data_IF_898781905152
#
_entry.id   IF_898781905152
#
_cell.length_a   1.000
_cell.length_b   1.000
_cell.length_c   1.000
_cell.angle_alpha   90.00
_cell.angle_beta   90.00
_cell.angle_gamma   90.00
#
_symmetry.space_group_name_H-M   'P 1'
#
loop_
_entity.id
_entity.type
_entity.pdbx_description
1 polymer ?
#
# COMPACT_ATOMS: atom_id res chain seq x y z
N UNK A 1 -23.78 -14.30 -20.81
CA UNK A 1 -22.89 -14.52 -19.50
C UNK A 1 -22.31 -13.44 -18.97
N UNK A 2 -23.01 -12.99 -17.63
CA UNK A 2 -22.85 -11.78 -17.23
C UNK A 2 -21.51 -12.00 -15.81
N UNK A 3 -20.66 -11.49 -15.77
CA UNK A 3 -19.78 -12.03 -15.20
C UNK A 3 -19.92 -10.89 -13.93
N UNK A 4 -20.52 -10.74 -12.98
CA UNK A 4 -20.61 -10.12 -11.79
C UNK A 4 -19.24 -9.73 -11.46
N UNK A 5 -19.03 -8.03 -11.29
CA UNK A 5 -17.56 -8.07 -10.56
C UNK A 5 -18.12 -7.84 -8.87
N UNK A 6 -17.57 -9.02 -8.44
CA UNK A 6 -18.17 -9.57 -6.98
C UNK A 6 -17.70 -8.31 -5.89
N UNK A 7 -16.87 -7.62 -6.23
CA UNK A 7 -16.85 -6.03 -5.20
C UNK A 7 -15.13 -5.27 -6.28
N UNK A 8 -15.44 -3.51 -5.98
CA UNK A 8 -14.46 -3.16 -6.39
C UNK A 8 -13.81 -2.32 -5.16
N UNK A 9 -12.86 -1.90 -5.10
CA UNK A 9 -12.48 -1.07 -4.30
C UNK A 9 -11.59 0.22 -5.14
N UNK A 10 -11.66 1.88 -4.80
CA UNK A 10 -11.79 2.56 -5.26
C UNK A 10 -9.89 3.70 -4.65
N UNK A 11 -8.95 3.40 -5.29
CA UNK A 11 -8.08 3.75 -5.51
C UNK A 11 -7.52 5.34 -5.75
N UNK A 12 -6.20 5.91 -5.20
CA UNK A 12 -5.76 7.15 -5.73
C UNK A 12 -4.43 6.97 -6.54
N UNK A 13 -4.55 6.57 -7.77
CA UNK A 13 -3.44 6.10 -8.52
C UNK A 13 -2.23 7.63 -8.83
N UNK A 14 -1.31 7.16 -9.88
CA UNK A 14 0.34 7.97 -9.47
C UNK A 14 -0.13 9.32 -10.01
N UNK A 15 -1.26 9.38 -11.14
CA UNK A 15 -1.10 10.99 -11.47
C UNK A 15 -2.34 11.57 -10.91
N UNK A 16 -3.01 11.08 -9.40
CA UNK A 16 -3.86 11.68 -8.76
C UNK A 16 -5.35 11.00 -9.33
N UNK A 17 -5.67 10.58 -9.95
CA UNK A 17 -6.83 10.00 -10.55
C UNK A 17 -7.75 9.15 -9.43
N UNK A 18 -8.85 8.88 -9.33
CA UNK A 18 -9.32 8.01 -8.92
C UNK A 18 -9.50 6.73 -9.67
N UNK A 19 -9.02 5.61 -9.17
CA UNK A 19 -9.06 4.41 -10.20
C UNK A 19 -9.87 2.93 -9.44
N UNK A 20 -11.14 2.52 -9.66
CA UNK A 20 -11.65 1.32 -9.46
C UNK A 20 -10.86 0.21 -9.74
N UNK A 21 -10.53 -0.72 -8.42
CA UNK A 21 -10.15 -2.05 -8.49
C UNK A 21 -10.86 -3.07 -8.61
N UNK A 22 -11.14 -4.51 -8.92
CA UNK A 22 -11.73 -5.66 -8.54
C UNK A 22 -11.19 -6.46 -7.77
N UNK A 23 -11.63 -6.47 -6.64
CA UNK A 23 -10.85 -7.64 -5.60
C UNK A 23 -10.29 -9.12 -5.93
N UNK A 24 -10.81 -9.72 -7.72
CA UNK A 24 -10.37 -10.41 -8.33
C UNK A 24 -9.41 -10.31 -8.95
N UNK A 25 -8.19 -8.99 -9.34
CA UNK A 25 -7.42 -8.53 -9.85
C UNK A 25 -6.04 -8.92 -9.27
N UNK A 26 -5.55 -9.28 -9.89
CA UNK A 26 -4.03 -10.10 -9.92
C UNK A 26 -2.29 -8.95 -10.09
N UNK A 27 -2.02 -9.20 -9.16
CA UNK A 27 -0.81 -7.99 -9.15
C UNK A 27 0.41 -8.87 -9.09
N UNK A 28 0.93 -9.45 -10.24
CA UNK A 28 1.73 -10.60 -10.16
C UNK A 28 0.42 -11.84 -10.26
N UNK A 29 1.27 -12.59 -9.32
CA UNK A 29 -0.39 -13.79 -9.46
C UNK A 29 -0.53 -14.17 -7.87
N UNK A 30 -0.77 -13.24 -7.65
CA UNK A 30 -1.56 -12.46 -6.28
C UNK A 30 -2.77 -11.80 -6.42
N UNK A 31 -3.69 -12.20 -5.99
CA UNK A 31 -5.24 -11.67 -6.05
C UNK A 31 -5.29 -10.34 -4.99
N UNK A 32 -5.92 -9.39 -5.42
CA UNK A 32 -5.92 -8.60 -4.32
C UNK A 32 -7.02 -9.04 -3.17
N UNK A 33 -7.83 -9.76 -3.05
CA UNK A 33 -8.46 -10.68 -1.77
C UNK A 33 -7.58 -11.33 -1.05
N UNK A 34 -6.54 -11.78 -2.27
CA UNK A 34 -5.80 -13.19 -1.14
C UNK A 34 -4.78 -11.73 -0.62
N UNK A 35 -4.28 -10.84 -0.37
CA UNK A 35 -3.46 -9.89 -0.44
C UNK A 35 -4.24 -9.52 1.16
N UNK A 36 -5.76 -8.57 0.78
CA UNK A 36 -6.30 -8.56 2.42
C UNK A 36 -6.30 -9.67 3.15
N UNK A 37 -6.76 -11.25 2.80
CA UNK A 37 -6.43 -11.64 3.89
C UNK A 37 -5.51 -12.28 4.31
N UNK A 38 -4.29 -12.20 3.98
CA UNK A 38 -2.85 -12.10 4.29
C UNK A 38 -2.26 -10.52 5.22
N UNK A 39 -3.28 -9.79 4.50
CA UNK A 39 -3.08 -8.17 5.94
C UNK A 39 -3.80 -8.54 6.92
N UNK A 40 -5.05 -9.57 7.08
CA UNK A 40 -5.58 -9.44 8.06
C UNK A 40 -4.84 -10.03 9.02
N UNK A 41 -4.74 -11.95 8.62
CA UNK A 41 -4.26 -13.10 9.07
C UNK A 41 -2.75 -12.51 10.01
N UNK A 42 -1.76 -11.70 9.19
CA UNK A 42 -0.73 -10.85 10.09
C UNK A 42 -1.30 -9.67 10.52
N UNK A 43 -2.21 -9.00 10.82
CA UNK A 43 -2.07 -7.63 11.70
C UNK A 43 -1.87 -6.80 10.96
N UNK A 44 -1.33 -6.40 9.90
CA UNK A 44 -0.57 -5.33 8.97
C UNK A 44 -1.42 -4.11 8.90
N UNK A 45 -0.67 -3.20 9.43
CA UNK A 45 -1.21 -2.18 9.58
C UNK A 45 -1.50 -1.02 8.32
N UNK A 46 -2.68 -1.29 7.86
CA UNK A 46 -3.10 0.01 7.10
C UNK A 46 -2.82 1.25 7.11
N UNK A 47 -2.50 2.01 6.20
CA UNK A 47 -1.68 3.14 6.29
C UNK A 47 -3.04 4.24 6.40
N UNK A 48 -2.94 4.81 7.54
CA UNK A 48 -4.51 5.74 7.86
C UNK A 48 -4.46 6.52 7.02
N UNK A 49 -5.33 7.00 6.55
CA UNK A 49 -5.49 8.54 5.69
C UNK A 49 -5.51 9.74 6.54
N UNK A 50 -5.51 9.86 7.69
CA UNK A 50 -5.14 10.86 8.53
C UNK A 50 -3.64 10.91 8.30
N UNK A 51 -2.78 9.77 8.47
CA UNK A 51 -1.15 9.96 8.31
C UNK A 51 -0.76 10.52 6.85
N UNK A 52 -1.52 9.78 5.91
CA UNK A 52 -1.07 10.13 4.80
C UNK A 52 -1.47 11.21 4.16
N UNK A 53 -2.54 12.08 4.73
CA UNK A 53 -3.17 13.68 4.06
C UNK A 53 -1.74 14.83 5.22
N UNK A 54 -1.43 14.62 6.43
CA UNK A 54 0.02 14.60 6.85
C UNK A 54 0.92 15.01 6.70
N UNK A 55 1.58 13.49 5.61
CA UNK A 55 2.69 13.43 4.93
C UNK A 55 2.42 14.19 4.01
N UNK A 56 1.42 14.07 2.77
CA UNK A 56 1.07 15.07 1.68
C UNK A 56 0.99 16.60 1.91
N UNK A 57 1.06 17.06 2.98
CA UNK A 57 1.14 18.27 3.60
C UNK A 57 2.58 18.63 3.61
N UNK A 58 3.35 17.60 4.65
CA UNK A 58 4.79 17.85 4.76
C UNK A 58 5.35 17.52 2.86
N UNK A 59 4.89 17.10 2.27
CA UNK A 59 5.49 16.55 1.41
C UNK A 59 5.19 18.03 0.21
N UNK A 60 4.32 18.92 0.65
CA UNK A 60 4.20 19.73 -0.56
C UNK A 60 4.52 21.03 0.11
N UNK A 61 4.51 20.94 1.60
CA UNK A 61 5.43 22.30 2.45
C UNK A 61 6.63 22.05 1.98
N UNK A 62 7.57 21.21 1.78
CA UNK A 62 8.52 20.51 1.45
C UNK A 62 9.18 20.49 -0.77
N UNK A 63 8.00 20.95 -1.06
CA UNK A 63 8.11 20.79 -2.91
C UNK A 63 8.80 19.77 -3.32
N UNK A 64 8.01 18.81 -2.73
CA UNK A 64 8.40 17.33 -2.93
C UNK A 64 7.49 16.79 -3.33
N UNK A 65 5.96 17.10 -2.81
CA UNK A 65 4.93 16.94 -3.16
C UNK A 65 4.62 16.08 -5.08
N UNK A 66 3.66 14.67 -5.03
CA UNK A 66 3.25 14.58 -6.24
C UNK A 66 2.08 14.75 -6.94
N UNK A 67 1.35 14.53 -7.77
CA UNK A 67 0.08 15.02 -7.98
C UNK A 67 -1.12 14.28 -7.45
N UNK A 68 -0.42 12.91 -7.04
CA UNK A 68 -1.33 12.19 -6.01
C UNK A 68 -1.06 12.74 -4.62
N UNK A 69 -0.52 13.41 -4.18
CA UNK A 69 -0.68 14.11 -2.77
C UNK A 69 -1.15 15.57 -2.99
N UNK A 70 -1.10 16.13 -4.06
CA UNK A 70 -1.70 17.36 -4.37
C UNK A 70 -3.36 16.94 -4.33
N UNK A 71 -4.16 15.78 -5.70
CA UNK A 71 -5.19 15.30 -5.55
C UNK A 71 -6.00 14.58 -4.25
N UNK A 72 -4.91 14.21 -2.98
CA UNK A 72 -5.38 13.67 -1.88
C UNK A 72 -5.90 14.90 -0.95
N UNK A 73 -5.18 15.84 -0.89
CA UNK A 73 -5.24 16.95 -0.04
C UNK A 73 -6.30 17.98 -0.70
N UNK A 74 -6.93 17.95 -2.36
CA UNK A 74 -8.59 18.45 -2.55
C UNK A 74 -9.15 17.96 -2.31
N UNK A 75 -8.72 16.36 -2.49
CA UNK A 75 -9.99 15.80 -1.71
C UNK A 75 -10.72 15.96 -0.52
N UNK A 76 -9.66 15.74 0.18
CA UNK A 76 -9.75 16.21 1.78
C UNK A 76 -10.06 17.65 2.17
N UNK A 77 -9.79 18.61 1.18
CA UNK A 77 -10.56 19.80 1.19
C UNK A 77 -12.32 20.31 0.74
N UNK A 78 -12.75 18.77 -0.06
CA UNK A 78 -13.91 18.81 -0.63
C UNK A 78 -14.59 17.92 0.36
N UNK A 79 -13.77 17.15 1.27
CA UNK A 79 -14.92 16.34 2.23
C UNK A 79 -14.94 15.15 1.23
N UNK A 80 -14.05 14.46 0.65
CA UNK A 80 -14.53 13.57 -0.93
C UNK A 80 -13.97 12.72 -0.33
N UNK A 81 -12.83 12.39 1.03
CA UNK A 81 -12.10 11.35 1.36
C UNK A 81 -12.55 10.40 1.21
N UNK A 82 -14.05 9.80 1.58
CA UNK A 82 -14.97 8.71 1.48
C UNK A 82 -14.82 8.01 0.03
N UNK A 83 -14.49 8.40 -1.05
CA UNK A 83 -14.38 8.40 -2.08
C UNK A 83 -13.52 7.23 -2.24
N UNK A 84 -12.13 7.61 -1.41
CA UNK A 84 -11.02 6.29 -1.33
C UNK A 84 -11.59 5.43 -0.72
N UNK A 85 -11.38 4.08 -1.16
CA UNK A 85 -11.67 3.13 -0.45
C UNK A 85 -9.96 2.37 -0.41
N UNK A 86 -9.87 3.08 0.76
CA UNK A 86 -7.63 2.50 1.10
C UNK A 86 -7.58 1.81 0.83
N UNK A 87 -6.78 1.39 0.78
CA UNK A 87 -5.16 0.17 0.74
C UNK A 87 -4.31 1.00 -0.50
N UNK A 88 -3.56 1.71 -0.19
CA UNK A 88 -2.34 1.96 -1.24
C UNK A 88 -1.19 1.66 -0.43
N UNK A 89 -1.34 1.40 0.44
CA UNK A 89 0.25 1.15 1.38
C UNK A 89 -0.47 0.53 2.61
N UNK A 90 0.01 -0.86 2.83
CA UNK A 90 0.10 -1.40 4.31
C UNK A 90 1.97 -1.29 4.78
N UNK A 91 1.75 -1.31 6.19
CA UNK A 91 3.18 -0.53 6.74
C UNK A 91 2.77 -2.08 7.60
N UNK A 92 4.08 -2.61 7.57
CA UNK A 92 4.59 -4.32 8.38
C UNK A 92 5.78 -3.38 9.43
N UNK A 93 5.44 -3.75 10.76
CA UNK A 93 6.76 -3.64 11.69
C UNK A 93 7.25 -5.18 11.44
N UNK A 94 9.09 -4.95 10.63
CA UNK A 94 9.34 -6.24 10.39
C UNK A 94 10.10 -6.45 12.24
N UNK A 95 10.62 -5.53 12.60
CA UNK A 95 11.40 -5.36 13.93
C UNK A 95 11.42 -4.15 14.53
N UNK A 96 12.23 -3.66 15.62
CA UNK A 96 12.72 -2.45 16.78
C UNK A 96 13.02 -1.71 15.12
N UNK A 97 13.75 -1.65 14.23
CA UNK A 97 14.64 -0.98 13.44
C UNK A 97 14.15 -0.82 11.86
N UNK A 98 13.01 -1.89 12.29
CA UNK A 98 12.70 -2.03 10.33
C UNK A 98 11.33 -1.97 9.78
N UNK A 99 11.04 -1.69 9.27
CA UNK A 99 9.11 -1.73 8.44
C UNK A 99 9.14 -2.09 7.28
N UNK A 100 8.28 -2.39 7.03
CA UNK A 100 8.03 -3.32 5.21
C UNK A 100 6.80 -2.13 4.63
N UNK A 101 6.98 -1.57 3.74
CA UNK A 101 6.36 -0.65 3.32
C UNK A 101 5.50 -1.75 2.05
N UNK A 102 3.70 -2.46 2.12
CA UNK A 102 3.59 -2.45 0.52
C UNK A 102 2.72 -1.64 -0.38
N UNK A 103 3.05 -1.45 -1.20
CA UNK A 103 2.63 -0.69 -2.39
C UNK A 103 1.63 -1.67 -3.11
N UNK A 104 0.48 -1.15 -3.84
CA UNK A 104 -0.26 -1.42 -4.90
C UNK A 104 -0.27 -0.54 -5.59
N UNK A 105 0.32 -0.98 -6.84
CA UNK A 105 0.38 0.15 -7.84
C UNK A 105 -1.01 -0.38 -8.75
N UNK A 106 -1.74 0.69 -9.20
CA UNK A 106 -2.93 0.23 -9.82
C UNK A 106 -3.15 0.45 -11.08
N UNK A 107 -1.91 1.69 -11.74
CA UNK A 107 -1.39 1.53 -12.93
C UNK A 107 -0.51 0.50 -13.71
N UNK A 108 0.24 0.22 -12.74
CA UNK A 108 0.94 -0.85 -13.66
C UNK A 108 0.58 -2.46 -13.46
N UNK A 109 -0.48 -2.37 -12.13
CA UNK A 109 -0.52 -3.75 -12.06
C UNK A 109 0.01 -5.09 -11.34
N UNK A 110 1.38 -4.06 -10.64
CA UNK A 110 2.78 -4.11 -9.60
C UNK A 110 2.48 -4.34 -8.58
N UNK A 111 2.64 -5.32 -7.64
CA UNK A 111 3.00 -5.27 -6.02
C UNK A 111 4.45 -4.80 -5.55
N UNK A 112 4.48 -4.06 -4.90
CA UNK A 112 6.13 -3.52 -4.63
C UNK A 112 6.61 -3.43 -2.88
N UNK A 113 7.36 -3.84 -2.76
CA UNK A 113 7.73 -4.05 -1.49
C UNK A 113 8.86 -3.39 -1.25
N UNK A 114 8.73 -2.44 -0.16
CA UNK A 114 9.99 -1.55 0.48
C UNK A 114 10.29 -1.90 1.57
N UNK A 115 11.19 -2.26 2.08
CA UNK A 115 12.11 -2.20 3.79
C UNK A 115 12.66 -0.99 3.98
N UNK A 116 12.43 -0.64 4.91
CA UNK A 116 12.58 0.72 5.38
C UNK A 116 13.33 0.81 7.22
N UNK A 117 14.51 1.27 6.62
CA UNK A 117 15.35 1.32 8.35
C UNK A 117 14.64 2.31 8.79
N UNK A 118 14.11 2.39 10.25
CA UNK A 118 13.20 3.48 10.95
C UNK A 118 13.84 4.56 11.65
N UNK A 119 15.67 4.50 11.97
CA UNK A 119 16.43 4.97 12.64
C UNK A 119 16.67 6.28 11.74
N UNK A 120 17.28 5.60 10.67
CA UNK A 120 17.89 6.53 9.40
C UNK A 120 16.65 6.79 8.20
N UNK A 121 15.34 6.36 8.54
CA UNK A 121 14.33 6.87 7.45
C UNK A 121 14.95 6.02 6.13
N UNK A 122 15.77 5.20 5.36
CA UNK A 122 16.07 5.01 4.74
C UNK A 122 15.86 3.49 4.00
N UNK A 123 15.48 3.83 2.80
CA UNK A 123 15.21 2.06 2.49
C UNK A 123 16.83 1.20 2.21
N UNK A 124 15.84 0.05 2.53
CA UNK A 124 17.48 -0.80 2.66
C UNK A 124 17.39 -1.73 1.77
N UNK A 125 15.92 -2.23 1.03
CA UNK A 125 15.38 -3.12 -0.20
C UNK A 125 14.20 -2.45 -0.45
N UNK A 126 13.98 -2.48 -2.25
CA UNK A 126 12.87 -2.65 -2.81
C UNK A 126 12.73 -3.73 -3.51
N UNK A 127 11.66 -4.40 -4.17
CA UNK A 127 11.69 -4.82 -5.07
C UNK A 127 9.86 -5.13 -5.50
N UNK A 128 9.82 -5.29 -6.47
CA UNK A 128 8.09 -5.90 -7.63
C UNK A 128 8.29 -7.46 -7.02
N UNK A 129 7.66 -7.53 -5.99
CA UNK A 129 6.64 -8.85 -5.91
C UNK A 129 5.63 -9.56 -6.66
N UNK A 130 5.66 -10.87 -7.05
CA UNK A 130 5.21 -11.74 -8.38
C UNK A 130 4.50 -12.60 -7.55
N UNK A 131 4.91 -13.51 -6.35
CA UNK A 131 4.51 -14.25 -5.50
C UNK A 131 4.36 -14.32 -4.38
N UNK A 132 3.17 -15.05 -3.93
CA UNK A 132 2.86 -14.82 -2.23
C UNK A 132 4.03 -15.31 -1.42
N UNK A 133 4.83 -16.68 -1.74
CA UNK A 133 6.08 -16.80 -1.24
C UNK A 133 7.01 -15.40 -1.01
N UNK A 134 7.19 -15.03 -1.62
CA UNK A 134 8.44 -13.88 -1.80
C UNK A 134 7.83 -12.41 -1.13
N UNK A 135 6.60 -12.74 -1.04
CA UNK A 135 5.59 -11.33 -0.07
C UNK A 135 5.93 -11.48 0.88
N UNK A 136 5.16 -12.90 1.88
CA UNK A 136 5.95 -13.35 2.99
C UNK A 136 6.82 -13.40 3.22
N UNK A 137 7.94 -13.95 2.62
CA UNK A 137 9.18 -13.83 2.99
C UNK A 137 9.93 -12.29 3.21
N UNK A 138 9.24 -11.04 2.59
CA UNK A 138 9.70 -10.09 2.97
C UNK A 138 8.87 -8.78 3.65
N UNK A 139 7.49 -9.74 4.32
CA UNK A 139 7.03 -8.93 5.27
C UNK A 139 6.50 -10.10 6.39
N UNK A 140 7.01 -11.19 6.27
CA UNK A 140 7.11 -12.32 7.65
C UNK A 140 8.28 -12.61 8.20
N UNK A 141 8.46 -12.11 9.82
CA UNK A 141 9.36 -11.99 10.75
C UNK A 141 9.74 -13.40 10.32
N UNK A 142 11.47 -13.52 10.91
CA UNK A 142 12.78 -14.23 10.69
C UNK A 142 11.89 -14.87 11.62
N UNK A 143 11.83 -16.67 11.08
CA UNK A 143 12.10 -17.63 11.94
C UNK A 143 13.06 -18.07 12.72
N UNK A 144 13.15 -16.78 13.33
CA UNK A 144 14.78 -17.19 14.57
C UNK A 144 14.02 -18.30 15.27
N UNK A 145 14.34 -19.66 14.86
CA UNK A 145 15.14 -20.68 15.33
C UNK A 145 15.39 -20.07 16.84
N UNK A 146 14.28 -20.43 18.27
CA UNK A 146 14.73 -20.67 19.42
C UNK A 146 15.13 -22.63 19.81
N UNK A 147 15.96 -22.44 19.84
CA UNK A 147 16.89 -24.08 20.36
C UNK A 147 16.98 -23.51 21.86
#
# INVERSE_FOLDING_TARGET
>A
MIVATKSTQTFLSANGSLKPIPLSTKFGEIELEQLYRIAEHNQWKMENIEHRISQARLMVDANWASPKDHALLELEKRGKLHLVDGIEYWVVELDLNRAAGIYLNPDSYTLEVMVMNLEWFAPIHREKVTTLKRLIELTGVNTETKN
#
